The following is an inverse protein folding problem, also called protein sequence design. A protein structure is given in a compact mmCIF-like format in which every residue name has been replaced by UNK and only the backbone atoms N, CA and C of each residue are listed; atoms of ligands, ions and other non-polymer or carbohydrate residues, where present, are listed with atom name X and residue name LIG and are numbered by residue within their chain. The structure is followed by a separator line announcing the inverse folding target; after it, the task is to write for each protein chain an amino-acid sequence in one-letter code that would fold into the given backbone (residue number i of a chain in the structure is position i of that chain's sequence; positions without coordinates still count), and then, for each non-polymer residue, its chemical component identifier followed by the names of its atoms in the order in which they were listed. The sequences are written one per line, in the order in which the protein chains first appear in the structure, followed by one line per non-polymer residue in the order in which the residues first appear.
data_IF_131467664293
#
_entry.id   IF_131467664293
#
_cell.length_a   1.000
_cell.length_b   1.000
_cell.length_c   1.000
_cell.angle_alpha   90.00
_cell.angle_beta   90.00
_cell.angle_gamma   90.00
#
_symmetry.space_group_name_H-M   'P 1'
#
loop_
_entity.id
_entity.type
_entity.pdbx_description
1 polymer ?
#
# COMPACT_ATOMS: atom_id res chain seq x y z
N UNK A 1 -35.98 33.77 -22.07
CA UNK A 1 -34.61 33.76 -22.31
C UNK A 1 -34.36 32.53 -20.90
N UNK A 2 -34.24 31.23 -20.58
CA UNK A 2 -34.24 30.43 -19.64
C UNK A 2 -32.47 30.28 -20.33
N UNK A 3 -31.63 30.61 -18.98
CA UNK A 3 -30.58 30.67 -18.80
C UNK A 3 -29.70 29.32 -17.87
N UNK A 4 -29.16 28.68 -18.90
CA UNK A 4 -28.47 27.54 -18.63
C UNK A 4 -29.00 26.41 -17.17
N UNK A 5 -29.40 25.19 -17.55
CA UNK A 5 -29.83 23.55 -16.50
C UNK A 5 -28.09 23.50 -16.01
N UNK A 6 -27.78 24.67 -15.29
CA UNK A 6 -26.49 24.20 -14.40
C UNK A 6 -26.90 22.55 -13.88
N UNK A 7 -25.93 21.85 -14.53
CA UNK A 7 -26.07 20.34 -14.70
C UNK A 7 -25.43 20.00 -13.16
N UNK A 8 -26.03 20.02 -11.90
CA UNK A 8 -25.68 20.10 -10.80
C UNK A 8 -26.05 17.84 -10.77
N UNK A 9 -24.96 17.73 -9.73
CA UNK A 9 -25.22 16.07 -9.41
C UNK A 9 -26.67 15.97 -9.07
N UNK A 10 -27.45 15.10 -9.34
CA UNK A 10 -28.61 14.96 -8.54
C UNK A 10 -28.39 14.39 -7.61
N UNK A 11 -29.32 14.11 -6.20
CA UNK A 11 -29.41 13.15 -5.43
C UNK A 11 -29.96 11.75 -6.03
N UNK A 12 -30.63 11.10 -7.59
CA UNK A 12 -30.97 9.81 -7.77
C UNK A 12 -29.79 9.06 -7.70
N UNK A 13 -28.68 10.09 -9.25
CA UNK A 13 -27.49 9.69 -9.62
C UNK A 13 -26.80 9.49 -8.40
N UNK A 14 -26.64 10.02 -7.61
CA UNK A 14 -25.50 10.08 -6.42
C UNK A 14 -25.96 8.87 -5.60
N UNK A 15 -26.97 8.74 -5.34
CA UNK A 15 -27.60 7.17 -4.35
C UNK A 15 -27.21 6.00 -4.76
N UNK A 16 -27.79 5.67 -6.64
CA UNK A 16 -27.22 4.19 -6.99
C UNK A 16 -25.52 4.15 -7.38
N UNK A 17 -25.28 5.32 -7.70
CA UNK A 17 -23.78 5.23 -7.85
C UNK A 17 -22.63 4.68 -6.38
N UNK A 18 -23.42 5.31 -5.27
CA UNK A 18 -23.03 5.16 -3.83
C UNK A 18 -23.77 3.66 -2.92
N UNK A 19 -24.54 3.16 -3.88
CA UNK A 19 -24.93 1.72 -3.47
C UNK A 19 -23.58 0.77 -3.93
N UNK A 20 -23.36 1.15 -5.49
CA UNK A 20 -22.08 0.46 -6.26
C UNK A 20 -21.18 0.67 -5.33
N UNK A 21 -20.49 1.69 -5.35
CA UNK A 21 -19.27 1.90 -4.39
C UNK A 21 -19.40 1.07 -3.50
N UNK A 22 -20.35 1.30 -1.89
CA UNK A 22 -20.62 0.63 -1.11
C UNK A 22 -20.53 -0.83 -1.27
N UNK A 23 -21.19 -1.52 -2.39
CA UNK A 23 -21.07 -2.62 -2.19
C UNK A 23 -19.76 -3.26 -2.86
N UNK A 24 -19.30 -2.78 -3.79
CA UNK A 24 -17.86 -3.16 -3.94
C UNK A 24 -16.56 -2.90 -2.95
N UNK A 25 -16.52 -1.95 -1.93
CA UNK A 25 -15.94 -1.63 -1.06
C UNK A 25 -16.39 -3.11 0.17
N UNK A 26 -17.69 -3.42 0.00
CA UNK A 26 -17.88 -4.41 0.91
C UNK A 26 -17.51 -6.04 0.60
N UNK A 27 -17.25 -6.24 -0.74
CA UNK A 27 -17.10 -7.55 -1.63
C UNK A 27 -15.63 -7.40 -1.47
N UNK A 28 -14.60 -6.55 -1.15
CA UNK A 28 -13.31 -6.45 -1.24
C UNK A 28 -12.69 -6.40 0.55
N UNK A 29 -14.20 -6.88 1.52
CA UNK A 29 -13.46 -7.12 2.72
C UNK A 29 -13.30 -6.00 3.58
N UNK A 30 -13.25 -4.83 2.90
CA UNK A 30 -13.49 -3.59 3.88
C UNK A 30 -14.04 -3.21 5.05
N UNK A 31 -13.68 -2.64 5.93
CA UNK A 31 -14.34 -2.76 7.54
C UNK A 31 -15.63 -2.06 6.80
N UNK A 32 -16.62 -2.12 7.82
CA UNK A 32 -17.65 -1.56 7.51
C UNK A 32 -18.42 -0.09 7.89
N UNK A 33 -17.10 0.22 9.34
CA UNK A 33 -16.82 1.48 10.05
C UNK A 33 -16.66 2.17 8.83
N UNK A 34 -15.21 1.88 7.78
CA UNK A 34 -14.57 2.98 7.11
C UNK A 34 -15.90 3.13 5.65
N UNK A 35 -16.45 1.88 5.24
CA UNK A 35 -17.47 2.19 3.94
C UNK A 35 -18.66 2.45 4.52
N UNK A 36 -18.90 3.03 5.89
CA UNK A 36 -20.04 3.87 5.99
C UNK A 36 -19.13 5.00 6.33
N UNK A 37 -18.19 6.03 6.59
CA UNK A 37 -17.74 6.75 6.41
C UNK A 37 -17.00 7.57 5.33
N UNK A 38 -16.93 6.70 4.57
CA UNK A 38 -16.06 6.94 3.22
C UNK A 38 -17.40 7.25 1.82
N UNK A 39 -18.52 6.34 2.35
CA UNK A 39 -19.63 6.75 1.51
C UNK A 39 -20.19 8.10 2.04
N UNK A 40 -20.40 8.70 3.18
CA UNK A 40 -21.02 9.74 3.78
C UNK A 40 -20.04 10.73 3.07
N UNK A 41 -19.04 11.03 3.73
CA UNK A 41 -18.14 11.85 2.88
C UNK A 41 -18.31 12.21 1.44
N UNK A 42 -18.34 10.95 0.80
CA UNK A 42 -18.37 11.28 -0.94
C UNK A 42 -19.74 11.95 -1.04
N UNK A 43 -21.15 11.28 -0.36
CA UNK A 43 -22.50 11.95 -0.33
C UNK A 43 -21.92 13.34 0.29
N UNK A 44 -21.76 13.72 0.74
CA UNK A 44 -21.56 15.68 1.60
C UNK A 44 -20.67 16.52 0.44
N UNK A 45 -19.84 16.06 -0.03
CA UNK A 45 -18.98 16.12 -1.53
C UNK A 45 -19.32 16.23 -2.44
N UNK A 46 -19.79 15.66 -3.17
CA UNK A 46 -20.98 15.29 -4.42
C UNK A 46 -22.14 16.10 -4.48
N UNK A 47 -22.51 16.44 -3.17
CA UNK A 47 -23.68 17.27 -3.11
C UNK A 47 -23.85 18.89 -3.20
N UNK A 48 -22.03 19.02 -3.10
CA UNK A 48 -21.84 20.15 -3.18
C UNK A 48 -20.87 21.11 -4.89
N UNK A 49 -20.52 19.85 -5.72
CA UNK A 49 -19.86 20.04 -6.65
C UNK A 49 -20.72 20.38 -7.88
N UNK A 50 -20.17 21.97 -8.18
CA UNK A 50 -20.54 22.12 -10.09
C UNK A 50 -19.60 21.32 -10.61
N UNK A 51 -20.80 20.90 -11.87
CA UNK A 51 -19.93 20.00 -12.81
C UNK A 51 -19.13 21.24 -13.40
N UNK A 52 -18.06 21.31 -13.69
CA UNK A 52 -17.53 22.39 -14.29
C UNK A 52 -16.75 21.13 -15.64
N UNK A 53 -16.87 22.28 -16.97
CA UNK A 53 -16.78 21.82 -18.16
C UNK A 53 -17.60 20.95 -18.55
N UNK A 54 -16.98 19.95 -19.83
CA UNK A 54 -17.64 19.52 -20.88
C UNK A 54 -17.98 17.63 -19.84
N UNK A 55 -17.60 17.79 -18.59
CA UNK A 55 -18.20 16.21 -17.81
C UNK A 55 -19.50 15.92 -17.57
N UNK A 56 -19.71 14.84 -17.54
CA UNK A 56 -21.15 14.41 -17.09
C UNK A 56 -21.01 14.24 -15.62
N UNK A 57 -22.60 14.12 -14.89
CA UNK A 57 -22.17 14.23 -13.66
C UNK A 57 -22.11 12.76 -12.99
N UNK A 58 -21.77 11.95 -13.47
CA UNK A 58 -21.49 10.55 -13.65
C UNK A 58 -20.09 10.71 -13.40
N UNK A 59 -19.30 11.20 -14.21
CA UNK A 59 -17.65 11.26 -14.38
C UNK A 59 -17.17 12.40 -13.19
N UNK A 60 -18.03 13.40 -12.85
CA UNK A 60 -18.04 14.27 -11.65
C UNK A 60 -17.63 13.58 -10.56
N UNK A 61 -18.86 12.56 -10.01
CA UNK A 61 -18.71 11.82 -9.18
C UNK A 61 -17.66 10.80 -8.86
N UNK A 62 -17.55 10.19 -10.32
CA UNK A 62 -15.85 9.61 -10.13
C UNK A 62 -14.94 10.00 -10.07
N UNK A 63 -14.73 11.31 -10.20
CA UNK A 63 -13.21 11.86 -9.53
C UNK A 63 -13.61 12.10 -8.22
N UNK A 64 -14.82 12.14 -7.39
CA UNK A 64 -15.13 12.75 -6.11
C UNK A 64 -14.97 11.25 -5.40
N UNK A 65 -14.90 10.41 -5.48
CA UNK A 65 -14.87 9.08 -5.24
C UNK A 65 -13.35 8.76 -5.78
N UNK A 66 -12.39 9.02 -6.40
CA UNK A 66 -11.28 9.32 -6.45
C UNK A 66 -9.89 9.81 -5.50
N UNK A 67 -10.60 11.09 -5.02
CA UNK A 67 -10.08 11.69 -4.27
C UNK A 67 -10.25 11.45 -2.56
N UNK A 68 -11.75 10.89 -2.51
CA UNK A 68 -12.08 10.59 -1.16
C UNK A 68 -11.13 9.07 -0.38
N UNK A 69 -10.97 8.00 -1.99
CA UNK A 69 -10.05 7.19 -1.88
C UNK A 69 -9.15 7.18 -2.00
N UNK A 70 -8.71 8.04 -2.02
CA UNK A 70 -6.56 8.71 -2.10
C UNK A 70 -6.87 9.09 -0.76
N UNK A 71 -7.64 10.14 0.01
CA UNK A 71 -7.46 10.27 1.47
C UNK A 71 -7.62 9.45 1.93
N UNK A 72 -8.37 8.26 2.22
CA UNK A 72 -8.50 7.22 3.05
C UNK A 72 -7.45 6.14 2.81
N UNK A 73 -6.47 6.04 1.88
CA UNK A 73 -5.45 5.35 1.87
C UNK A 73 -4.07 6.42 2.57
N UNK A 74 -4.48 7.39 2.71
CA UNK A 74 -3.14 8.31 3.46
C UNK A 74 -2.62 8.96 2.66
N UNK A 75 -3.74 10.11 1.19
CA UNK A 75 -3.19 10.17 0.50
C UNK A 75 -3.15 11.88 0.84
N UNK A 76 -3.72 12.27 1.79
CA UNK A 76 -3.73 13.39 3.12
C UNK A 76 -2.72 13.39 4.00
N UNK A 77 -1.84 12.73 4.04
CA UNK A 77 -0.96 12.90 5.53
C UNK A 77 0.26 13.25 4.82
N UNK A 78 0.96 14.07 5.41
CA UNK A 78 1.78 14.68 4.96
C UNK A 78 3.18 13.72 4.57
N UNK A 79 4.07 14.26 3.54
CA UNK A 79 4.98 13.51 2.92
C UNK A 79 6.16 12.91 4.23
N UNK A 80 6.48 14.00 5.17
CA UNK A 80 7.11 13.46 5.89
C UNK A 80 6.60 12.32 7.26
N UNK A 81 5.50 12.32 7.20
CA UNK A 81 4.46 11.52 7.86
C UNK A 81 4.33 9.50 7.40
N UNK A 82 4.75 10.02 5.85
CA UNK A 82 4.65 8.55 5.21
C UNK A 82 5.71 8.02 4.97
N UNK A 83 6.66 8.85 5.65
CA UNK A 83 8.40 7.89 5.22
C UNK A 83 8.13 6.62 6.17
N UNK A 84 9.05 5.82 5.72
CA UNK A 84 9.91 4.68 6.78
C UNK A 84 10.70 5.34 7.77
N UNK A 85 10.02 5.22 9.40
CA UNK A 85 10.82 5.57 10.15
C UNK A 85 11.95 4.03 10.57
N UNK A 86 12.99 5.44 9.88
CA UNK A 86 14.68 4.22 10.09
C UNK A 86 15.46 4.60 11.56
N UNK A 87 14.67 5.79 12.20
CA UNK A 87 15.46 6.31 13.22
C UNK A 87 15.63 5.24 14.66
N UNK A 88 15.59 4.38 14.18
CA UNK A 88 16.24 3.26 15.22
C UNK A 88 17.33 3.03 14.94
N UNK A 89 18.12 1.86 16.30
CA UNK A 89 19.44 1.38 16.13
C UNK A 89 19.86 0.48 15.22
N UNK A 90 20.32 0.12 14.09
CA UNK A 90 20.91 -0.23 13.08
C UNK A 90 21.37 -1.72 13.49
N UNK A 91 20.69 -2.92 12.57
CA UNK A 91 19.69 -3.00 11.60
C UNK A 91 18.32 -2.55 12.30
N UNK A 92 17.34 -1.51 11.53
CA UNK A 92 16.06 -1.47 11.61
C UNK A 92 15.21 -2.60 10.56
N UNK A 93 14.50 -3.16 11.18
CA UNK A 93 14.18 -4.52 11.22
C UNK A 93 12.74 -4.45 10.45
N UNK A 94 12.37 -4.67 9.11
CA UNK A 94 10.61 -4.59 8.50
C UNK A 94 10.09 -6.28 8.07
N UNK A 95 9.34 -5.99 8.89
CA UNK A 95 8.55 -6.95 8.38
C UNK A 95 7.33 -7.11 7.59
N UNK A 96 7.36 -7.64 6.65
CA UNK A 96 6.23 -7.90 5.93
C UNK A 96 5.26 -8.98 5.72
N UNK A 97 4.38 -8.51 6.49
CA UNK A 97 2.98 -9.88 6.99
C UNK A 97 1.98 -9.47 5.66
N UNK A 98 1.39 -10.39 5.57
CA UNK A 98 0.10 -10.64 4.47
C UNK A 98 0.05 -12.36 4.14
N UNK A 99 -0.93 -12.32 3.51
CA UNK A 99 -1.65 -13.41 2.45
C UNK A 99 -0.81 -14.41 1.63
N UNK A 100 -1.20 -14.72 0.91
CA UNK A 100 -0.55 -15.05 -0.30
C UNK A 100 -1.24 -14.50 -1.40
N UNK A 101 -0.21 -14.13 -2.63
CA UNK A 101 -0.45 -12.71 -3.43
C UNK A 101 -0.98 -11.51 -3.12
N UNK A 102 -0.70 -11.31 -1.92
CA UNK A 102 -0.37 -9.71 -1.46
C UNK A 102 0.47 -8.94 -1.91
N UNK A 103 1.26 -9.70 -2.58
CA UNK A 103 2.82 -8.87 -3.00
C UNK A 103 3.86 -8.79 -2.32
N UNK A 104 4.18 -9.69 -1.06
CA UNK A 104 4.97 -9.45 0.06
C UNK A 104 6.68 -9.11 -0.59
N UNK A 105 6.69 -10.06 -1.49
CA UNK A 105 8.33 -10.50 -1.72
C UNK A 105 8.58 -9.23 -3.00
N UNK A 106 7.48 -8.99 -3.82
CA UNK A 106 7.59 -7.60 -4.64
C UNK A 106 7.72 -6.61 -3.63
N UNK A 107 6.87 -6.41 -2.75
CA UNK A 107 6.90 -5.03 -2.17
C UNK A 107 8.78 -5.29 -1.34
N UNK A 108 9.20 -6.06 -0.71
CA UNK A 108 10.47 -6.51 -0.19
C UNK A 108 11.12 -5.65 -0.91
N UNK A 109 11.80 -5.83 -2.83
CA UNK A 109 12.19 -5.78 -3.72
C UNK A 109 12.29 -4.48 -3.55
N UNK A 110 11.15 -4.21 -4.07
CA UNK A 110 10.69 -2.34 -3.95
C UNK A 110 11.18 -1.67 -3.22
N UNK A 111 11.08 -1.95 -1.89
CA UNK A 111 11.09 -0.98 -0.33
C UNK A 111 12.58 -1.25 -0.83
N UNK A 112 13.25 -2.29 -0.96
CA UNK A 112 14.74 -2.45 -0.68
C UNK A 112 15.91 -1.56 -2.12
N UNK A 113 15.36 -1.40 -2.97
CA UNK A 113 15.58 -0.99 -4.15
C UNK A 113 15.63 1.19 -4.00
N UNK A 114 14.43 1.10 -3.45
CA UNK A 114 13.92 2.62 -3.15
C UNK A 114 14.90 2.73 -1.11
N UNK A 115 15.34 2.31 -0.56
CA UNK A 115 16.04 1.99 0.62
C UNK A 115 17.56 2.40 0.20
N UNK A 116 17.96 1.66 -0.73
CA UNK A 116 19.10 2.00 -1.29
C UNK A 116 19.33 2.96 -2.69
N UNK A 117 18.70 3.31 -3.14
CA UNK A 117 18.98 4.76 -3.95
C UNK A 117 18.29 5.52 -3.46
N UNK A 118 17.83 5.64 -3.20
CA UNK A 118 17.33 7.15 -1.97
C UNK A 118 17.80 7.11 -0.77
N UNK A 119 18.12 6.66 0.29
CA UNK A 119 18.59 6.77 1.54
C UNK A 119 20.20 6.18 1.47
N UNK A 120 20.44 5.30 0.37
CA UNK A 120 22.17 4.99 0.32
C UNK A 120 22.03 3.79 1.46
N UNK A 121 20.88 3.06 1.56
CA UNK A 121 21.23 2.34 2.58
C UNK A 121 21.46 1.10 2.39
N UNK A 122 22.26 0.41 3.38
CA UNK A 122 22.45 -0.85 2.95
C UNK A 122 21.43 -2.12 3.47
N UNK A 123 21.15 -2.60 2.66
CA UNK A 123 20.12 -3.80 2.89
C UNK A 123 20.06 -5.09 2.95
N UNK A 124 19.73 -6.13 3.83
CA UNK A 124 19.81 -7.30 3.62
C UNK A 124 17.94 -7.64 3.27
N UNK A 125 18.14 -8.78 2.45
CA UNK A 125 16.40 -9.54 2.58
C UNK A 125 17.08 -10.88 3.04
N UNK A 126 15.54 -11.69 3.90
CA UNK A 126 15.78 -12.97 4.47
C UNK A 126 14.03 -13.15 3.85
N UNK A 127 14.21 -14.58 3.82
CA UNK A 127 12.61 -15.10 3.57
C UNK A 127 12.50 -15.94 4.86
N UNK A 128 11.76 -16.00 5.20
CA UNK A 128 11.31 -17.04 7.06
C UNK A 128 10.19 -18.07 6.30
N UNK A 129 10.04 -17.91 4.81
CA UNK A 129 8.51 -18.70 4.28
C UNK A 129 9.47 -20.19 3.63
N UNK A 130 9.40 -20.94 4.80
CA UNK A 130 10.01 -22.18 4.54
C UNK A 130 9.00 -23.34 3.69
N UNK A 131 7.60 -22.88 4.09
CA UNK A 131 6.45 -23.75 3.32
C UNK A 131 6.46 -23.77 2.12
N UNK A 132 7.63 -22.78 1.16
CA UNK A 132 7.48 -22.50 -0.14
C UNK A 132 8.90 -21.79 -0.04
N UNK A 133 9.42 -23.20 -1.07
CA UNK A 133 10.45 -23.55 -1.21
C UNK A 133 11.04 -22.33 -2.44
N UNK A 134 9.92 -22.46 -3.64
CA UNK A 134 9.73 -20.95 -4.83
C UNK A 134 10.02 -19.73 -4.00
N UNK A 135 9.59 -19.61 -2.96
CA UNK A 135 9.50 -18.22 -2.67
C UNK A 135 10.86 -17.46 -2.03
N UNK A 136 11.62 -18.65 -1.35
CA UNK A 136 13.05 -17.90 -1.03
C UNK A 136 13.75 -17.77 -2.40
N UNK A 137 13.66 -18.42 -3.35
CA UNK A 137 14.66 -18.23 -4.59
C UNK A 137 13.71 -17.26 -5.25
N UNK A 138 12.54 -16.89 -5.50
CA UNK A 138 11.82 -15.69 -5.68
C UNK A 138 12.39 -15.10 -5.03
N UNK A 139 12.59 -14.65 -3.58
CA UNK A 139 13.09 -13.31 -3.05
C UNK A 139 14.66 -13.30 -3.34
N UNK A 140 15.47 -14.15 -3.32
CA UNK A 140 16.81 -13.96 -3.56
C UNK A 140 16.99 -13.46 -5.67
N UNK A 141 16.40 -13.69 -6.00
CA UNK A 141 16.42 -13.26 -7.50
C UNK A 141 16.01 -11.66 -7.15
N UNK A 142 14.96 -11.00 -7.20
CA UNK A 142 14.19 -10.42 -6.90
C UNK A 142 15.36 -8.76 -6.12
N UNK A 143 15.57 -9.82 -5.04
CA UNK A 143 16.98 -8.90 -3.94
C UNK A 143 17.99 -8.65 -4.98
N UNK A 144 18.48 -9.40 -5.78
CA UNK A 144 19.67 -9.13 -7.23
C UNK A 144 19.08 -8.21 -7.63
N UNK A 145 18.11 -8.25 -7.99
CA UNK A 145 17.75 -7.18 -9.69
C UNK A 145 17.27 -5.77 -8.77
N UNK A 146 17.41 -5.66 -7.45
CA UNK A 146 17.28 -4.18 -6.49
C UNK A 146 18.42 -3.81 -6.10
N UNK A 147 19.63 -4.78 -6.35
CA UNK A 147 20.87 -4.82 -5.84
C UNK A 147 21.39 -4.66 -4.07
N UNK A 148 19.91 -5.30 -3.33
CA UNK A 148 20.05 -5.68 -2.13
C UNK A 148 20.37 -6.82 -2.05
N UNK A 149 21.63 -7.12 -0.99
CA UNK A 149 21.82 -8.52 -0.38
C UNK A 149 20.95 -9.27 0.15
N UNK A 150 21.18 -11.16 -0.30
CA UNK A 150 20.23 -11.60 0.39
C UNK A 150 20.87 -12.32 1.44
N UNK A 151 20.22 -12.84 2.69
CA UNK A 151 20.42 -13.48 3.64
C UNK A 151 20.01 -15.38 3.20
N UNK A 152 20.77 -16.09 3.03
CA UNK A 152 20.61 -17.74 2.65
C UNK A 152 19.76 -18.55 3.38
N UNK A 153 18.30 -19.05 3.38
CA UNK A 153 17.66 -19.66 4.15
C UNK A 153 17.53 -21.04 3.19
N UNK A 154 16.95 -22.10 4.39
CA UNK A 154 16.15 -23.28 3.66
C UNK A 154 15.16 -23.72 4.11
N UNK A 155 14.36 -24.47 3.51
CA UNK A 155 12.91 -24.84 3.99
C UNK A 155 13.11 -25.85 5.17
N UNK A 156 14.26 -26.19 5.74
CA UNK A 156 14.25 -27.49 7.17
C UNK A 156 14.37 -26.61 7.84
N UNK A 157 14.86 -25.06 7.88
CA UNK A 157 15.38 -24.54 9.06
C UNK A 157 13.99 -23.74 9.66
N UNK A 158 13.68 -23.09 11.02
CA UNK A 158 12.71 -22.99 11.34
C UNK A 158 12.63 -21.18 11.63
N UNK A 159 11.37 -20.75 10.95
CA UNK A 159 11.47 -19.41 10.77
C UNK A 159 11.76 -18.29 11.66
N UNK A 160 11.79 -18.74 12.97
CA UNK A 160 12.29 -18.00 14.17
C UNK A 160 14.10 -18.10 14.20
N UNK A 161 14.24 -19.09 14.05
CA UNK A 161 16.04 -19.23 13.59
C UNK A 161 16.19 -18.75 12.78
N UNK A 162 15.83 -18.62 10.91
CA UNK A 162 15.93 -18.31 10.29
C UNK A 162 16.38 -16.41 10.62
N UNK A 163 15.12 -15.81 11.00
CA UNK A 163 15.25 -14.51 11.21
C UNK A 163 15.95 -13.82 12.75
N UNK A 164 16.43 -15.00 13.37
CA UNK A 164 17.83 -14.37 14.01
C UNK A 164 19.08 -14.57 13.93
N UNK A 165 19.27 -15.50 13.18
CA UNK A 165 20.57 -15.55 12.48
C UNK A 165 20.45 -14.53 11.43
N UNK A 166 20.09 -14.20 10.40
CA UNK A 166 19.70 -12.56 9.55
C UNK A 166 19.85 -11.67 10.22
N UNK A 167 19.40 -11.93 11.43
CA UNK A 167 19.16 -10.17 12.00
C UNK A 167 20.96 -10.24 12.74
N UNK A 168 21.80 -11.28 13.31
CA UNK A 168 23.07 -11.44 13.89
C UNK A 168 24.10 -11.24 12.49
N UNK A 169 23.55 -11.41 11.53
CA UNK A 169 24.22 -11.54 10.25
C UNK A 169 24.62 -9.82 9.88
N UNK A 170 23.21 -9.16 10.07
CA UNK A 170 22.87 -7.70 9.73
C UNK A 170 23.95 -7.51 10.82
N UNK A 171 23.44 -7.38 11.65
CA UNK A 171 24.57 -6.70 13.15
C UNK A 171 25.91 -6.95 12.73
N UNK A 172 26.28 -7.95 12.59
CA UNK A 172 28.15 -8.25 12.60
C UNK A 172 28.35 -7.53 11.59
N UNK A 173 27.47 -7.79 9.87
CA UNK A 173 27.85 -7.35 8.76
C UNK A 173 27.72 -5.51 8.44
N UNK A 174 27.03 -4.98 9.50
CA UNK A 174 27.04 -3.39 9.12
C UNK A 174 25.56 -3.00 8.46
N UNK A 175 24.81 -4.31 8.43
CA UNK A 175 23.49 -3.38 7.34
C UNK A 175 22.96 -2.38 8.34
N UNK A 176 22.12 -1.49 7.57
CA UNK A 176 21.40 -0.50 7.64
C UNK A 176 19.87 -1.00 8.42
N UNK A 177 19.55 -1.87 7.23
CA UNK A 177 17.84 -2.74 7.36
C UNK A 177 17.93 -4.23 6.94
N UNK A 178 17.16 -4.60 7.53
CA UNK A 178 16.52 -5.91 7.40
C UNK A 178 15.30 -6.15 7.02
N UNK A 179 14.41 -6.68 5.62
CA UNK A 179 13.27 -7.24 5.24
C UNK A 179 13.40 -8.43 5.38
#
# INVERSE_FOLDING_TARGET
RLVGSEMCIRDRNTRDMLREVRLALLEADVALPVVRELTARIKEKALGEEVVGNLNPGQALVGVVERELTAVIGGDVPEKDRQINLSVQPPAVILLAGLQGSGKTTSAAKIAKWLKENLKKKVLTVSADVYRPAAIDQLKTVSAQAGADFFESTPDQKPLDIARMALDHAKRHFYDCLL
#
